data_IF_108861780873
#
_entry.id   IF_108861780873
#
_cell.length_a   1.000
_cell.length_b   1.000
_cell.length_c   1.000
_cell.angle_alpha   90.00
_cell.angle_beta   90.00
_cell.angle_gamma   90.00
#
_symmetry.space_group_name_H-M   'P 1'
#
loop_
_entity.id
_entity.type
_entity.pdbx_description
1 polymer ?
#
# COMPACT_ATOMS: atom_id res chain seq x y z
N UNK A 1 -20.29 31.12 36.70
CA UNK A 1 -20.88 30.22 37.03
C UNK A 1 -22.21 30.16 36.05
N UNK A 2 -22.48 29.15 35.40
CA UNK A 2 -22.23 27.66 34.86
C UNK A 2 -22.42 27.36 33.92
N UNK A 3 -22.07 26.72 33.03
CA UNK A 3 -21.08 25.48 32.76
C UNK A 3 -22.32 24.60 32.43
N UNK A 4 -22.37 23.91 31.35
CA UNK A 4 -22.97 23.05 30.59
C UNK A 4 -22.63 22.57 29.53
N UNK A 5 -21.37 21.36 29.73
CA UNK A 5 -20.65 20.56 29.17
C UNK A 5 -21.74 19.48 28.36
N UNK A 6 -21.70 19.54 27.04
CA UNK A 6 -22.51 18.12 26.34
C UNK A 6 -21.48 17.59 25.89
N UNK A 7 -21.32 16.28 26.40
CA UNK A 7 -20.21 15.26 26.25
C UNK A 7 -21.33 14.10 25.54
N UNK A 8 -20.79 14.15 23.96
CA UNK A 8 -21.23 13.30 23.00
C UNK A 8 -19.86 12.36 22.96
N UNK A 9 -19.93 11.33 23.59
CA UNK A 9 -19.52 10.06 23.78
C UNK A 9 -19.62 8.88 22.50
N UNK A 10 -19.18 9.67 21.73
CA UNK A 10 -19.60 8.79 20.25
C UNK A 10 -18.13 7.44 19.97
N UNK A 11 -17.97 6.83 20.57
CA UNK A 11 -16.81 6.03 20.24
C UNK A 11 -17.41 5.64 18.94
N UNK A 12 -17.21 5.74 17.79
CA UNK A 12 -16.96 5.26 16.67
C UNK A 12 -16.29 4.29 16.41
N UNK A 13 -16.67 3.32 16.60
CA UNK A 13 -15.78 1.87 16.46
C UNK A 13 -15.49 1.54 15.23
N UNK A 14 -14.59 1.57 14.45
CA UNK A 14 -14.34 1.95 13.38
C UNK A 14 -13.92 0.43 13.39
N UNK A 15 -14.79 -0.60 13.05
CA UNK A 15 -14.66 -2.24 12.96
C UNK A 15 -13.92 -1.94 11.46
N UNK A 16 -12.68 -2.17 11.24
CA UNK A 16 -12.46 -2.28 9.55
C UNK A 16 -12.46 -3.87 9.55
N UNK A 17 -12.80 -4.19 8.22
CA UNK A 17 -12.89 -5.20 7.84
C UNK A 17 -11.32 -5.71 8.16
N UNK A 18 -11.44 -6.65 8.84
CA UNK A 18 -9.87 -7.39 9.44
C UNK A 18 -9.20 -7.71 7.98
N UNK A 19 -8.14 -7.37 7.81
CA UNK A 19 -7.37 -7.19 6.52
C UNK A 19 -6.90 -8.83 6.48
N UNK A 20 -7.36 -9.61 5.67
CA UNK A 20 -6.55 -11.07 5.97
C UNK A 20 -5.10 -11.37 4.87
N UNK A 21 -4.10 -11.30 5.37
CA UNK A 21 -2.73 -11.19 4.57
C UNK A 21 -2.14 -12.86 4.33
N UNK A 22 -1.64 -13.39 3.11
CA UNK A 22 -0.77 -14.32 3.02
C UNK A 22 0.34 -14.79 3.97
N UNK A 23 1.35 -13.60 4.11
CA UNK A 23 2.40 -13.61 4.95
C UNK A 23 1.71 -13.24 6.91
N UNK A 24 2.94 -13.36 7.15
CA UNK A 24 2.96 -13.25 8.95
C UNK A 24 3.36 -12.09 9.26
N UNK A 25 2.94 -11.52 10.66
CA UNK A 25 3.37 -10.03 11.05
C UNK A 25 5.05 -9.49 10.91
N UNK A 26 5.63 -10.47 11.23
CA UNK A 26 7.03 -10.50 11.30
C UNK A 26 7.56 -10.77 10.37
N UNK A 27 6.92 -11.17 9.30
CA UNK A 27 7.36 -11.37 7.95
C UNK A 27 7.27 -9.70 6.94
N UNK A 28 6.49 -9.12 7.40
CA UNK A 28 5.86 -7.77 6.76
C UNK A 28 6.74 -7.11 7.51
N UNK A 29 6.84 -6.70 8.80
CA UNK A 29 7.73 -5.96 9.89
C UNK A 29 8.98 -6.13 9.30
N UNK A 30 9.62 -7.53 8.84
CA UNK A 30 11.06 -7.51 8.61
C UNK A 30 11.30 -6.36 7.62
N UNK A 31 10.58 -6.31 6.55
CA UNK A 31 10.70 -5.72 5.33
C UNK A 31 10.23 -3.65 5.57
N UNK A 32 10.08 -3.44 6.77
CA UNK A 32 9.51 -2.00 7.26
C UNK A 32 10.77 -1.31 7.35
N UNK A 33 11.32 -0.20 7.24
CA UNK A 33 12.31 0.90 7.53
C UNK A 33 12.56 0.49 8.99
N UNK A 34 14.24 0.56 8.86
CA UNK A 34 15.08 0.20 10.16
C UNK A 34 15.89 1.71 9.98
N UNK A 35 15.65 2.18 9.07
CA UNK A 35 17.40 3.26 9.17
C UNK A 35 16.84 4.52 8.28
N UNK A 36 17.27 5.49 8.25
CA UNK A 36 16.88 6.74 7.14
C UNK A 36 15.62 7.77 7.47
N UNK A 37 15.53 7.64 9.00
CA UNK A 37 14.49 8.01 9.12
C UNK A 37 14.36 7.44 10.64
N UNK A 38 12.81 7.72 10.93
CA UNK A 38 12.32 7.59 12.30
C UNK A 38 10.53 7.57 12.50
N UNK A 39 10.53 5.87 13.37
CA UNK A 39 9.32 6.05 13.89
C UNK A 39 9.17 6.53 14.75
N UNK A 40 7.48 7.65 14.49
CA UNK A 40 6.78 8.55 14.87
C UNK A 40 6.31 7.74 16.58
N UNK A 41 5.81 6.15 16.76
CA UNK A 41 6.02 5.68 18.02
C UNK A 41 6.43 3.57 17.57
N UNK A 42 5.79 3.02 17.72
CA UNK A 42 5.98 1.76 16.96
C UNK A 42 6.21 1.43 15.71
N UNK A 43 7.55 0.70 15.76
CA UNK A 43 7.24 -0.14 14.24
C UNK A 43 6.78 -0.25 13.55
N UNK A 44 6.28 -0.35 12.43
CA UNK A 44 5.06 -1.08 11.95
C UNK A 44 3.71 -0.45 12.19
N UNK A 45 3.52 -0.38 13.09
CA UNK A 45 1.89 0.47 13.44
C UNK A 45 1.94 1.64 13.81
N UNK A 46 2.84 2.59 13.50
CA UNK A 46 3.01 4.23 13.85
C UNK A 46 3.06 4.93 11.93
N UNK A 47 3.68 6.21 12.07
CA UNK A 47 3.91 7.12 11.22
C UNK A 47 5.95 7.02 11.00
N UNK A 48 5.98 6.43 9.45
CA UNK A 48 7.64 6.38 9.60
C UNK A 48 8.31 7.71 9.12
N UNK A 49 9.04 8.42 9.10
CA UNK A 49 9.22 9.57 8.84
C UNK A 49 10.50 9.60 8.27
N UNK A 50 10.58 9.81 7.08
CA UNK A 50 12.07 9.80 6.62
C UNK A 50 12.45 10.91 6.33
N UNK A 51 14.29 10.84 6.12
CA UNK A 51 14.85 11.76 6.08
C UNK A 51 15.53 12.88 5.01
N UNK A 52 15.40 11.79 3.94
CA UNK A 52 15.83 12.10 2.39
C UNK A 52 14.73 13.76 2.31
N UNK A 53 15.03 14.11 1.90
CA UNK A 53 14.66 15.87 1.18
C UNK A 53 12.96 15.42 0.07
N UNK A 54 13.38 14.84 -0.64
CA UNK A 54 12.48 14.85 -1.59
C UNK A 54 11.21 13.92 -1.35
N UNK A 55 11.85 13.17 -0.39
CA UNK A 55 10.68 12.15 -0.11
C UNK A 55 9.75 13.46 0.71
N UNK A 56 9.73 14.30 1.26
CA UNK A 56 9.49 14.98 2.62
C UNK A 56 8.61 16.89 1.78
N UNK A 57 9.46 16.31 0.40
CA UNK A 57 8.78 17.50 -0.76
C UNK A 57 7.55 17.06 -1.22
N UNK A 58 7.33 15.65 -1.64
CA UNK A 58 6.32 15.03 -1.95
C UNK A 58 5.47 14.84 -0.39
N UNK A 59 5.82 14.34 0.37
CA UNK A 59 4.56 14.36 1.10
C UNK A 59 3.84 15.39 1.74
N UNK A 60 5.18 16.73 2.20
CA UNK A 60 4.37 17.65 2.15
C UNK A 60 3.12 18.57 1.38
N UNK A 61 3.23 18.14 0.19
CA UNK A 61 2.00 18.45 -0.48
C UNK A 61 0.81 17.88 -0.48
N UNK A 62 0.85 16.65 0.55
CA UNK A 62 -0.42 16.06 0.87
C UNK A 62 -0.59 16.22 2.00
N UNK A 63 -0.31 17.25 2.87
CA UNK A 63 -0.13 17.55 4.61
C UNK A 63 0.81 16.31 5.15
N UNK A 64 1.32 15.47 5.12
CA UNK A 64 2.02 14.41 5.26
C UNK A 64 3.32 15.28 5.65
N UNK A 65 3.45 14.40 6.90
CA UNK A 65 5.77 14.16 7.45
C UNK A 65 5.74 12.90 7.38
N UNK A 66 5.12 12.08 7.00
CA UNK A 66 5.30 10.74 6.59
C UNK A 66 5.03 9.63 6.26
N UNK A 67 4.76 8.55 6.35
CA UNK A 67 3.82 7.52 5.95
C UNK A 67 3.44 6.50 6.97
N UNK A 68 1.94 6.47 7.11
CA UNK A 68 1.37 5.88 8.31
C UNK A 68 1.58 4.11 7.72
N UNK A 69 1.76 3.49 8.92
CA UNK A 69 2.03 1.92 8.63
C UNK A 69 0.79 1.12 9.36
N UNK A 70 0.11 0.36 9.65
CA UNK A 70 -0.49 -0.27 10.45
C UNK A 70 -0.12 -2.08 10.10
N UNK A 71 -0.29 -2.78 10.68
CA UNK A 71 -0.10 -4.34 10.16
C UNK A 71 1.51 -4.41 9.89
N UNK A 72 2.23 -3.41 9.76
CA UNK A 72 3.68 -3.21 9.19
C UNK A 72 3.35 -3.21 7.58
N UNK A 73 1.70 -2.55 7.14
CA UNK A 73 1.79 -2.47 5.84
C UNK A 73 1.82 -0.86 5.59
N UNK A 74 2.35 -0.11 4.41
CA UNK A 74 2.00 1.28 4.32
C UNK A 74 0.97 1.58 3.87
N UNK A 75 0.39 2.92 4.19
CA UNK A 75 -0.64 3.55 3.13
C UNK A 75 -0.55 4.08 2.53
N UNK A 76 0.14 4.00 1.08
CA UNK A 76 0.22 5.19 0.21
C UNK A 76 -0.80 6.00 -0.26
N UNK A 77 -2.11 5.71 -0.11
CA UNK A 77 -3.41 6.47 -0.50
C UNK A 77 -3.28 8.01 -0.51
N UNK A 78 -2.70 8.69 0.55
CA UNK A 78 -2.70 9.74 0.30
C UNK A 78 -1.82 10.73 -0.63
N UNK A 79 -0.73 9.98 -1.18
CA UNK A 79 0.09 10.05 -2.63
C UNK A 79 -0.22 9.06 -3.42
N UNK A 80 -1.15 9.31 -3.71
CA UNK A 80 -1.49 7.95 -4.72
C UNK A 80 -2.06 9.23 -6.36
N UNK A 81 -1.83 9.09 -7.28
CA UNK A 81 -2.48 9.74 -8.09
C UNK A 81 -3.37 8.70 -9.16
N UNK A 82 -3.92 7.79 -8.90
CA UNK A 82 -4.70 6.90 -9.29
C UNK A 82 -5.04 5.55 -8.84
N UNK A 83 -6.03 5.11 -8.07
CA UNK A 83 -6.31 3.87 -7.61
C UNK A 83 -7.06 3.18 -8.39
N UNK A 84 -7.23 1.62 -8.24
CA UNK A 84 -7.92 1.09 -9.53
C UNK A 84 -7.91 -0.63 -8.56
N UNK A 85 -9.38 -1.13 -8.72
CA UNK A 85 -8.89 -2.50 -8.27
C UNK A 85 -8.98 -3.33 -9.52
N UNK A 86 -7.66 -4.64 -9.72
CA UNK A 86 -7.71 -5.59 -10.50
C UNK A 86 -8.43 -6.83 -10.07
N UNK A 87 -9.09 -7.55 -11.29
CA UNK A 87 -9.38 -9.04 -10.63
C UNK A 87 -8.13 -9.99 -10.77
N UNK A 88 -7.92 -10.76 -10.08
CA UNK A 88 -6.64 -11.88 -9.86
C UNK A 88 -5.40 -10.81 -10.34
N UNK A 89 -5.25 -10.41 -9.20
CA UNK A 89 -3.46 -9.61 -9.15
C UNK A 89 -2.93 -11.50 -8.98
N UNK A 90 -1.72 -11.15 -9.64
CA UNK A 90 -0.29 -12.64 -9.29
C UNK A 90 0.73 -12.38 -9.06
N UNK A 91 1.81 -13.20 -9.48
CA UNK A 91 3.26 -12.50 -9.50
C UNK A 91 3.71 -12.22 -10.47
N UNK A 92 2.54 -11.85 -11.62
CA UNK A 92 2.91 -11.60 -12.65
C UNK A 92 2.86 -9.74 -12.02
N UNK A 93 3.81 -8.99 -11.94
CA UNK A 93 4.24 -7.45 -12.22
C UNK A 93 3.74 -6.73 -13.54
N UNK A 94 3.85 -7.30 -14.00
CA UNK A 94 3.95 -7.09 -15.68
C UNK A 94 2.39 -7.15 -16.38
N UNK A 95 1.63 -8.04 -15.39
CA UNK A 95 0.13 -8.24 -16.35
C UNK A 95 -0.31 -7.68 -15.54
N UNK A 96 -0.46 -7.06 -14.03
CA UNK A 96 -0.62 -6.48 -13.17
C UNK A 96 -0.83 -5.35 -13.34
N UNK A 97 0.22 -4.78 -14.18
CA UNK A 97 0.35 -2.88 -14.22
C UNK A 97 -0.86 -2.34 -15.67
N UNK A 98 -0.32 -3.55 -16.36
CA UNK A 98 -1.65 -3.78 -17.73
C UNK A 98 -2.87 -3.57 -17.70
N UNK A 99 -3.49 -4.43 -16.47
CA UNK A 99 -4.42 -4.54 -16.03
C UNK A 99 -5.08 -2.81 -15.58
N UNK A 100 -4.51 -2.50 -15.02
CA UNK A 100 -4.53 -1.44 -13.46
C UNK A 100 -4.61 0.09 -14.82
N UNK A 101 -2.99 -0.18 -16.03
CA UNK A 101 -3.13 0.95 -16.78
C UNK A 101 -4.17 0.66 -17.28
N UNK A 102 -5.04 -0.33 -18.26
CA UNK A 102 -6.50 -0.21 -18.75
C UNK A 102 -7.69 0.81 -17.86
N UNK A 103 -7.65 -0.10 -16.72
CA UNK A 103 -8.54 0.74 -15.93
C UNK A 103 -8.48 2.02 -15.50
N UNK A 104 -7.32 2.71 -15.73
CA UNK A 104 -6.98 4.28 -15.13
C UNK A 104 -7.06 5.04 -16.38
N UNK A 105 -6.73 4.29 -17.42
CA UNK A 105 -7.20 5.14 -18.68
C UNK A 105 -8.53 5.33 -19.06
N UNK A 106 -9.57 4.24 -18.41
CA UNK A 106 -10.47 4.52 -18.72
C UNK A 106 -11.35 5.44 -17.92
N UNK A 107 -10.95 5.75 -16.63
CA UNK A 107 -11.12 6.71 -15.45
C UNK A 107 -10.33 8.25 -16.00
N UNK A 108 -9.39 8.18 -16.90
CA UNK A 108 -8.77 9.56 -17.70
C UNK A 108 -9.48 10.04 -18.76
N UNK A 109 -10.18 9.01 -19.36
CA UNK A 109 -10.34 9.27 -20.95
C UNK A 109 -9.49 9.22 -21.72
N UNK A 110 -8.44 8.17 -21.39
CA UNK A 110 -7.23 7.87 -22.66
C UNK A 110 -6.93 6.81 -22.83
N UNK A 111 -6.04 6.63 -23.52
CA UNK A 111 -5.54 5.19 -23.54
C UNK A 111 -4.62 4.53 -22.77
N UNK A 112 -4.41 3.36 -22.62
CA UNK A 112 -3.62 2.18 -21.46
C UNK A 112 -2.37 2.65 -22.09
N UNK A 113 -2.05 3.29 -23.29
CA UNK A 113 -0.31 3.59 -23.82
C UNK A 113 -0.09 4.83 -23.08
N UNK A 114 -1.15 5.97 -23.04
CA UNK A 114 -1.00 7.00 -22.63
C UNK A 114 -0.61 7.20 -21.22
N UNK A 115 -1.58 5.90 -20.36
CA UNK A 115 -1.38 6.11 -18.55
C UNK A 115 0.10 5.61 -18.73
N UNK A 116 0.72 4.43 -19.53
CA UNK A 116 1.71 3.96 -19.47
C UNK A 116 2.82 5.25 -19.20
N UNK A 117 3.08 5.88 -20.82
CA UNK A 117 4.23 6.67 -21.02
C UNK A 117 4.18 8.05 -19.84
N UNK A 118 3.18 8.11 -19.50
CA UNK A 118 2.71 9.65 -18.06
C UNK A 118 3.44 8.61 -17.19
N UNK A 119 3.01 7.46 -16.36
CA UNK A 119 3.98 6.66 -15.16
C UNK A 119 5.45 7.33 -15.43
N UNK A 120 5.91 6.60 -16.48
CA UNK A 120 7.42 6.38 -17.17
C UNK A 120 8.05 7.78 -17.27
N UNK A 121 7.17 8.83 -18.07
CA UNK A 121 7.77 10.71 -17.89
C UNK A 121 7.66 11.01 -16.20
N UNK A 122 6.58 11.19 -15.48
CA UNK A 122 6.63 11.37 -14.50
C UNK A 122 6.91 10.65 -13.14
N UNK A 123 8.21 9.67 -13.27
CA UNK A 123 8.28 8.74 -12.17
C UNK A 123 7.57 8.21 -11.33
N UNK A 124 6.21 7.76 -11.98
CA UNK A 124 5.25 6.67 -11.11
C UNK A 124 5.16 5.50 -10.93
N UNK A 125 5.02 4.50 -10.30
CA UNK A 125 4.66 3.40 -10.10
C UNK A 125 3.56 3.03 -9.65
N UNK A 126 3.02 1.48 -10.14
CA UNK A 126 2.02 0.72 -9.74
C UNK A 126 2.61 0.44 -8.29
N UNK A 127 2.01 0.44 -7.41
CA UNK A 127 1.93 -0.33 -5.84
C UNK A 127 0.45 -2.09 -6.00
N UNK A 128 1.05 -2.34 -5.81
CA UNK A 128 0.07 -3.83 -5.92
C UNK A 128 0.13 -4.15 -4.53
N UNK A 129 -1.12 -3.52 -3.27
CA UNK A 129 -1.24 -3.52 -2.26
C UNK A 129 -2.13 -4.97 -1.63
N UNK A 130 -1.85 -5.28 -0.49
CA UNK A 130 -1.19 -6.41 0.12
C UNK A 130 -2.99 -7.10 -0.01
N UNK A 131 -3.85 -6.50 -0.45
CA UNK A 131 -5.08 -6.82 -0.27
C UNK A 131 -5.65 -7.59 -1.30
N UNK A 132 -4.09 -7.87 -2.55
CA UNK A 132 -4.46 -8.33 -3.78
C UNK A 132 -5.81 -8.54 -4.46
N UNK A 133 -5.71 -7.08 -4.38
CA UNK A 133 -7.01 -6.00 -5.60
C UNK A 133 -6.21 -4.74 -5.88
N UNK A 134 -6.11 -4.06 -4.67
CA UNK A 134 -5.82 -2.40 -5.03
C UNK A 134 -4.13 -2.01 -5.71
N UNK A 135 -4.52 -1.29 -6.61
CA UNK A 135 -3.16 -1.04 -7.59
C UNK A 135 -2.99 0.25 -7.16
N UNK A 136 -2.25 0.82 -6.94
CA UNK A 136 -2.10 2.08 -5.86
C UNK A 136 -0.91 3.21 -7.18
N UNK A 137 -1.45 4.02 -8.11
CA UNK A 137 -0.31 4.33 -8.97
C UNK A 137 0.51 5.91 -8.28
N UNK A 138 1.63 5.59 -7.76
CA UNK A 138 2.63 6.57 -6.32
C UNK A 138 3.66 6.95 -6.81
N UNK A 139 4.31 8.07 -6.25
CA UNK A 139 5.89 8.00 -6.88
C UNK A 139 6.83 7.16 -6.74
N UNK A 140 6.92 6.82 -7.42
CA UNK A 140 8.69 5.37 -7.95
C UNK A 140 9.68 5.76 -6.66
N UNK A 141 9.88 6.95 -6.24
CA UNK A 141 10.64 7.11 -5.04
C UNK A 141 10.16 7.01 -3.57
N UNK A 142 8.77 7.17 -3.18
CA UNK A 142 8.01 7.05 -2.35
C UNK A 142 7.89 5.24 -1.99
N UNK A 143 7.59 4.74 -3.32
CA UNK A 143 7.29 3.28 -2.90
C UNK A 143 8.91 2.53 -2.66
N UNK A 144 10.04 3.13 -3.40
CA UNK A 144 11.06 2.40 -3.06
C UNK A 144 11.87 2.90 -1.47
N UNK A 145 12.25 4.00 -1.06
CA UNK A 145 12.15 4.31 0.44
C UNK A 145 10.95 3.86 1.63
N UNK A 146 9.86 3.28 1.31
CA UNK A 146 9.08 3.09 2.25
C UNK A 146 9.29 1.58 2.31
N UNK A 147 10.04 0.70 2.58
CA UNK A 147 10.50 -0.32 2.59
C UNK A 147 9.00 -1.60 2.98
N UNK A 148 8.46 -2.26 2.13
CA UNK A 148 7.21 -3.09 2.84
C UNK A 148 7.04 -4.95 2.06
N UNK A 149 5.96 -5.63 2.39
CA UNK A 149 5.82 -6.78 1.55
C UNK A 149 4.58 -6.17 0.57
N UNK A 150 4.37 -6.22 -0.80
CA UNK A 150 3.18 -5.97 -1.33
C UNK A 150 2.56 -6.71 -1.56
N UNK A 151 1.63 -6.73 -2.77
CA UNK A 151 0.59 -7.69 -3.26
C UNK A 151 1.36 -9.00 -3.91
N UNK A 152 2.18 -8.48 -4.54
CA UNK A 152 2.94 -9.92 -5.34
C UNK A 152 3.59 -10.45 -4.19
N UNK A 153 3.95 -10.11 -3.26
CA UNK A 153 4.45 -10.91 -2.36
C UNK A 153 3.15 -11.79 -1.41
N UNK A 154 2.49 -10.84 -1.24
CA UNK A 154 1.27 -11.65 -0.61
C UNK A 154 0.47 -13.21 -1.68
N UNK A 155 0.82 -12.64 -3.29
CA UNK A 155 0.20 -13.95 -4.19
C UNK A 155 1.65 -14.50 -3.81
N UNK A 156 2.37 -14.60 -4.29
CA UNK A 156 3.58 -15.79 -4.08
C UNK A 156 3.50 -16.71 -2.93
N UNK A 157 2.66 -16.05 -1.82
CA UNK A 157 2.73 -16.89 -0.53
C UNK A 157 1.16 -17.61 -0.65
N UNK A 158 0.29 -16.92 -1.18
CA UNK A 158 -0.74 -17.69 -1.37
C UNK A 158 -0.65 -18.81 -2.47
N UNK A 159 0.01 -19.01 -3.75
CA UNK A 159 0.85 -19.97 -4.10
C UNK A 159 1.28 -20.93 -3.47
N UNK A 160 2.58 -20.83 -2.27
CA UNK A 160 3.11 -21.77 -2.15
C UNK A 160 2.68 -22.37 -0.99
N UNK A 161 1.16 -21.48 -0.09
CA UNK A 161 0.56 -22.15 0.27
C UNK A 161 -0.59 -23.35 -0.03
N UNK A 162 -0.73 -23.09 -1.18
CA UNK A 162 -1.75 -23.97 -1.99
C UNK A 162 -1.19 -25.37 -2.73
N UNK A 163 0.28 -25.45 -2.81
CA UNK A 163 1.18 -26.23 -2.81
C UNK A 163 1.59 -27.43 -1.98
N UNK A 164 1.77 -26.91 -1.01
CA UNK A 164 1.76 -27.10 0.01
C UNK A 164 0.80 -28.20 0.71
N UNK A 165 -0.45 -27.64 0.74
CA UNK A 165 -1.69 -27.69 1.43
C UNK A 165 -2.14 -29.37 0.08
N UNK A 166 -1.95 -29.20 -1.09
CA UNK A 166 -2.36 -30.30 -2.57
C UNK A 166 -1.10 -31.23 -2.49
N UNK A 167 0.09 -31.31 -1.38
CA UNK A 167 0.98 -32.59 -0.91
C UNK A 167 0.54 -33.25 0.08
N UNK A 168 -0.59 -32.58 1.30
CA UNK A 168 -0.89 -33.06 1.90
C UNK A 168 -2.27 -33.39 2.34
N UNK A 169 -3.05 -33.52 1.02
CA UNK A 169 -3.83 -34.00 0.57
C UNK A 169 -4.40 -35.88 0.19
N UNK A 170 -3.11 -35.97 -0.03
CA UNK A 170 -3.39 -37.31 -1.10
C UNK A 170 -2.53 -38.58 -0.47
N UNK A 171 -2.79 -38.73 1.12
CA UNK A 171 -2.59 -39.87 1.85
C UNK A 171 -3.90 -40.37 2.48
#
# INVERSE_FOLDING_TARGET
MKGGKIEGTGKVSKKSATRTFNSTYEERLAQTPVNNGKWSGERGESTFIHENEEVNEILSQVDKKGIDYSDAVPDFSPVSKGRVEIEGMSIDRDANFKKADELLAKKWGVTPKEVKKWRKQNKYTWHEDNDLKTMDLVPSVINSKFGHLGGVSEAGKAEQKLIEGGINGDN
#
